data_IF_884599397114
#
_entry.id   IF_884599397114
#
_cell.length_a   1.000
_cell.length_b   1.000
_cell.length_c   1.000
_cell.angle_alpha   90.00
_cell.angle_beta   90.00
_cell.angle_gamma   90.00
#
_symmetry.space_group_name_H-M   'P 1'
#
loop_
_entity.id
_entity.type
_entity.pdbx_description
1 polymer ?
#
# COMPACT_ATOMS: atom_id res chain seq x y z
N UNK A 1 55.01 42.58 -3.60
CA UNK A 1 53.64 41.90 -2.79
C UNK A 1 53.23 43.23 -2.06
N UNK A 2 51.81 43.60 -2.73
CA UNK A 2 51.02 44.72 -2.41
C UNK A 2 49.98 44.32 -2.04
N UNK A 3 49.44 44.30 -1.12
CA UNK A 3 48.20 44.06 -0.24
C UNK A 3 47.18 45.49 -0.21
N UNK A 4 46.09 45.51 -1.18
CA UNK A 4 44.95 46.03 -1.39
C UNK A 4 44.10 46.20 -0.08
N UNK A 5 43.66 47.62 0.21
CA UNK A 5 42.43 47.96 1.02
C UNK A 5 41.08 47.61 1.31
N UNK A 6 40.70 47.19 2.20
CA UNK A 6 39.18 47.60 1.94
C UNK A 6 38.56 48.01 3.16
N UNK A 7 37.52 49.06 2.97
CA UNK A 7 36.95 50.05 3.93
C UNK A 7 35.61 50.05 3.87
N UNK A 8 35.04 50.25 5.12
CA UNK A 8 33.47 50.74 5.28
C UNK A 8 32.43 49.54 4.88
N UNK A 9 32.01 49.21 6.51
CA UNK A 9 31.52 49.88 7.47
C UNK A 9 29.72 50.02 6.67
N UNK A 10 28.61 49.18 7.17
CA UNK A 10 27.36 49.99 7.57
C UNK A 10 26.61 48.95 8.65
N UNK A 11 26.36 49.76 9.89
CA UNK A 11 25.61 49.56 10.95
C UNK A 11 24.38 49.44 10.59
N UNK A 12 22.93 49.19 10.80
CA UNK A 12 21.31 49.48 10.95
C UNK A 12 21.33 49.20 11.83
N UNK A 13 20.90 49.77 13.08
CA UNK A 13 19.78 49.67 14.05
C UNK A 13 18.96 49.23 14.05
N UNK A 14 18.22 48.43 15.10
CA UNK A 14 16.92 48.66 15.82
C UNK A 14 15.53 48.99 15.08
N UNK A 15 14.57 48.79 15.37
CA UNK A 15 12.74 49.52 16.16
C UNK A 15 12.31 48.26 16.53
N UNK A 16 12.19 48.54 17.99
CA UNK A 16 10.99 47.90 18.74
C UNK A 16 9.99 48.26 18.02
N UNK A 17 8.80 47.02 18.17
CA UNK A 17 7.53 47.01 18.07
C UNK A 17 6.64 46.45 19.08
N UNK A 18 6.03 46.88 20.31
CA UNK A 18 5.25 46.76 21.20
C UNK A 18 3.42 47.19 20.95
N UNK A 19 2.97 46.64 20.71
CA UNK A 19 1.70 46.49 21.08
C UNK A 19 0.48 45.04 20.41
N UNK A 20 -0.32 44.45 21.22
CA UNK A 20 -0.66 44.60 22.50
C UNK A 20 -1.98 43.34 23.08
N UNK A 21 -1.62 43.14 24.26
CA UNK A 21 -2.70 41.97 25.08
C UNK A 21 -3.83 43.12 25.75
N UNK A 22 -4.51 42.60 25.02
CA UNK A 22 -6.19 43.01 26.05
C UNK A 22 -7.41 41.80 24.87
N UNK A 23 -7.79 41.03 25.41
CA UNK A 23 -8.85 40.44 26.60
C UNK A 23 -10.24 40.61 26.32
N UNK A 24 -10.79 39.36 26.47
CA UNK A 24 -12.62 39.65 27.34
C UNK A 24 -12.62 37.70 27.13
N UNK A 25 -12.64 37.54 28.16
CA UNK A 25 -14.13 36.68 28.82
C UNK A 25 -15.38 36.83 28.34
N UNK A 26 -16.73 36.45 28.49
CA UNK A 26 -17.39 35.21 29.45
C UNK A 26 -18.46 34.99 28.70
N UNK A 27 -19.00 33.47 28.95
CA UNK A 27 -19.99 33.42 28.35
C UNK A 27 -20.50 32.08 28.97
N UNK A 28 -20.55 31.37 30.11
CA UNK A 28 -21.69 30.63 30.70
C UNK A 28 -23.01 30.19 30.78
N UNK A 29 -23.57 29.36 29.82
CA UNK A 29 -24.83 28.89 30.72
C UNK A 29 -25.00 27.30 29.94
N UNK A 30 -25.40 26.30 30.27
CA UNK A 30 -25.81 24.79 29.38
C UNK A 30 -26.02 23.61 29.67
N UNK A 31 -25.79 23.83 31.29
CA UNK A 31 -25.82 22.12 31.70
C UNK A 31 -27.34 21.86 31.55
N UNK A 32 -27.22 20.98 30.06
CA UNK A 32 -28.48 20.29 29.97
C UNK A 32 -27.89 18.03 29.93
N UNK A 33 -28.33 17.74 30.98
CA UNK A 33 -28.23 16.11 30.81
C UNK A 33 -29.56 15.70 29.50
N UNK A 34 -28.95 15.13 28.61
CA UNK A 34 -30.03 13.84 28.19
C UNK A 34 -29.13 12.60 27.97
N UNK A 35 -29.10 11.62 29.35
CA UNK A 35 -29.33 10.41 29.01
C UNK A 35 -30.20 9.99 28.39
N UNK A 36 -30.50 9.35 27.19
CA UNK A 36 -31.48 8.54 26.43
C UNK A 36 -30.89 7.15 25.79
N UNK A 37 -30.77 6.08 26.40
CA UNK A 37 -30.71 4.86 25.99
C UNK A 37 -31.74 4.61 25.26
N UNK A 38 -31.60 4.33 23.89
CA UNK A 38 -33.00 3.79 22.65
C UNK A 38 -32.10 2.61 22.14
N UNK A 39 -31.90 1.29 22.92
CA UNK A 39 -31.83 0.61 21.98
C UNK A 39 -33.46 -0.40 21.74
N UNK A 40 -33.51 -0.14 20.07
CA UNK A 40 -34.28 -0.72 19.84
C UNK A 40 -34.25 -0.67 18.02
N UNK A 41 -34.53 -1.88 17.13
CA UNK A 41 -34.74 -2.49 16.14
C UNK A 41 -33.98 -1.15 14.71
N UNK A 42 -33.48 -2.19 14.18
CA UNK A 42 -33.29 -2.37 12.85
C UNK A 42 -34.71 -2.71 11.97
N UNK A 43 -34.91 -1.98 11.00
CA UNK A 43 -36.00 -1.91 10.06
C UNK A 43 -34.59 -2.02 8.08
N UNK A 44 -34.91 -3.57 7.64
CA UNK A 44 -34.63 -3.78 6.27
C UNK A 44 -34.68 -2.37 5.44
N UNK A 45 -34.06 -2.71 4.45
CA UNK A 45 -33.75 -1.96 3.09
C UNK A 45 -34.05 -0.30 2.38
N UNK A 46 -33.94 -0.16 1.43
CA UNK A 46 -32.60 -0.63 0.64
C UNK A 46 -32.15 0.93 -0.26
N UNK A 47 -31.02 0.92 -0.75
CA UNK A 47 -30.31 1.71 -1.61
C UNK A 47 -30.39 3.26 -2.14
N UNK A 48 -29.04 3.61 -1.87
CA UNK A 48 -28.86 4.56 -2.39
C UNK A 48 -26.98 4.92 -2.42
N UNK A 49 -26.65 5.16 -3.98
CA UNK A 49 -24.85 4.73 -4.46
C UNK A 49 -24.23 6.10 -3.70
N UNK A 50 -23.67 5.44 -3.04
CA UNK A 50 -22.15 6.54 -2.33
C UNK A 50 -20.51 5.75 -3.93
N UNK A 51 -20.81 7.49 -4.20
CA UNK A 51 -19.29 7.21 -4.95
C UNK A 51 -17.88 6.59 -4.16
N UNK A 52 -17.31 6.02 -4.91
CA UNK A 52 -16.01 5.44 -4.08
C UNK A 52 -14.80 6.80 -3.34
N UNK A 53 -14.08 6.65 -2.70
CA UNK A 53 -13.18 7.69 -2.35
C UNK A 53 -12.73 7.17 -1.20
N UNK A 54 -11.35 6.53 -1.24
CA UNK A 54 -10.03 6.40 -0.37
C UNK A 54 -10.52 6.65 1.05
N UNK A 55 -9.87 6.13 1.99
CA UNK A 55 -9.75 5.99 3.31
C UNK A 55 -10.19 5.29 4.52
N UNK A 56 -8.89 4.34 4.66
CA UNK A 56 -9.12 3.87 6.13
C UNK A 56 -10.09 3.08 6.33
N UNK A 57 -10.55 1.41 6.48
CA UNK A 57 -10.63 0.84 7.53
C UNK A 57 -10.56 1.11 8.89
N UNK A 58 -11.29 1.27 9.70
CA UNK A 58 -10.81 1.51 11.61
C UNK A 58 -12.29 0.38 11.65
N UNK A 59 -12.08 -1.02 11.73
CA UNK A 59 -12.76 -1.70 12.19
C UNK A 59 -11.99 -1.93 13.28
N UNK A 60 -12.76 -1.16 14.54
CA UNK A 60 -12.66 -1.46 15.64
C UNK A 60 -14.04 -2.87 16.13
N UNK A 61 -13.89 -3.75 16.67
CA UNK A 61 -14.58 -4.87 17.53
C UNK A 61 -15.02 -5.61 16.66
N UNK A 62 -14.24 -6.97 17.04
CA UNK A 62 -14.47 -8.15 16.58
C UNK A 62 -13.70 -9.09 16.55
N UNK A 63 -13.88 -10.14 17.73
CA UNK A 63 -12.50 -11.37 18.28
C UNK A 63 -11.99 -11.56 17.27
N UNK A 64 -10.71 -11.87 17.93
CA UNK A 64 -9.52 -12.49 17.02
C UNK A 64 -10.02 -13.80 16.12
N UNK A 65 -9.75 -13.59 15.26
CA UNK A 65 -9.82 -15.42 14.78
C UNK A 65 -8.60 -16.37 15.39
N UNK A 66 -9.09 -17.33 16.25
CA UNK A 66 -8.74 -18.41 16.49
C UNK A 66 -8.40 -19.32 15.20
N UNK A 67 -7.71 -19.11 14.53
CA UNK A 67 -7.47 -19.94 13.27
C UNK A 67 -5.86 -19.33 12.13
N UNK A 68 -5.11 -18.70 13.48
CA UNK A 68 -3.53 -19.13 12.20
C UNK A 68 -3.36 -20.57 12.02
N UNK A 69 -3.40 -20.60 10.80
CA UNK A 69 -2.35 -21.88 9.89
C UNK A 69 -1.16 -22.28 11.16
N UNK A 70 -1.12 -23.12 11.68
CA UNK A 70 0.51 -22.87 12.31
C UNK A 70 1.58 -22.98 11.42
N UNK A 71 1.40 -22.72 10.05
CA UNK A 71 2.70 -22.80 9.23
C UNK A 71 2.47 -21.29 9.17
N UNK A 72 3.36 -20.85 9.34
CA UNK A 72 3.85 -19.42 8.72
C UNK A 72 5.05 -19.40 7.48
N UNK A 73 4.76 -18.20 6.53
CA UNK A 73 5.71 -18.49 5.34
C UNK A 73 6.86 -19.86 5.20
N UNK A 74 6.90 -20.50 4.82
CA UNK A 74 7.79 -21.86 4.15
C UNK A 74 9.01 -21.26 4.03
N UNK A 75 10.28 -21.50 4.68
CA UNK A 75 11.30 -20.91 3.72
C UNK A 75 11.35 -21.20 2.50
N UNK A 76 12.20 -20.63 1.81
CA UNK A 76 12.74 -21.28 0.46
C UNK A 76 14.16 -20.34 -0.33
N UNK A 77 14.72 -21.26 -1.09
CA UNK A 77 16.08 -20.90 -1.76
C UNK A 77 15.62 -19.32 -2.91
N UNK A 78 16.34 -18.57 -2.79
CA UNK A 78 16.08 -17.50 -3.87
C UNK A 78 15.75 -17.54 -5.25
N UNK A 79 14.69 -17.14 -6.02
CA UNK A 79 14.31 -17.33 -7.12
C UNK A 79 14.86 -16.44 -8.17
N UNK A 80 15.18 -17.10 -9.31
CA UNK A 80 15.53 -16.01 -10.18
C UNK A 80 14.21 -14.62 -10.05
N UNK A 81 14.37 -13.49 -10.03
CA UNK A 81 14.37 -12.17 -9.82
C UNK A 81 14.59 -11.41 -11.21
N UNK A 82 13.96 -10.09 -11.51
CA UNK A 82 14.56 -9.09 -12.29
C UNK A 82 15.27 -8.89 -11.44
N UNK A 83 15.41 -7.46 -12.06
CA UNK A 83 16.23 -6.03 -11.43
C UNK A 83 15.48 -5.48 -10.23
N UNK A 84 16.52 -5.10 -9.61
CA UNK A 84 16.14 -4.68 -7.71
C UNK A 84 15.58 -3.24 -8.43
N UNK A 85 15.07 -2.53 -7.51
CA UNK A 85 14.24 -1.44 -7.59
C UNK A 85 14.19 -0.99 -6.37
N UNK A 86 14.67 0.35 -5.74
CA UNK A 86 14.52 0.73 -4.29
C UNK A 86 13.51 1.93 -4.15
N UNK A 87 12.56 1.70 -2.98
CA UNK A 87 12.15 3.00 -3.14
C UNK A 87 11.89 3.18 -1.57
N UNK A 88 11.62 4.45 -0.89
CA UNK A 88 11.35 4.96 -0.01
C UNK A 88 10.47 5.98 0.80
N UNK A 89 9.79 5.49 1.70
CA UNK A 89 8.57 6.32 1.83
C UNK A 89 8.97 7.51 2.64
N UNK A 90 8.03 8.61 2.82
CA UNK A 90 8.34 9.58 3.07
C UNK A 90 8.52 9.71 4.71
N UNK A 91 8.50 8.11 5.59
CA UNK A 91 8.91 8.12 7.37
C UNK A 91 9.94 7.46 7.30
N UNK A 92 10.95 7.19 5.70
CA UNK A 92 12.34 6.68 5.45
C UNK A 92 12.49 5.49 5.75
N UNK A 93 11.39 4.78 5.53
CA UNK A 93 11.09 3.02 5.34
C UNK A 93 11.63 2.84 4.56
N UNK A 94 12.82 2.18 3.68
CA UNK A 94 13.44 2.31 2.46
C UNK A 94 12.86 0.27 2.15
N UNK A 95 12.65 0.19 1.37
CA UNK A 95 12.38 -1.17 0.83
C UNK A 95 12.57 -1.49 -0.63
N UNK A 96 13.50 -2.70 -0.87
CA UNK A 96 14.14 -3.33 -2.45
C UNK A 96 13.06 -4.58 -2.70
N UNK A 97 12.50 -4.15 -4.12
CA UNK A 97 11.60 -5.05 -5.12
C UNK A 97 12.21 -5.55 -5.97
N UNK A 98 11.94 -6.49 -6.56
CA UNK A 98 11.92 -7.42 -7.73
C UNK A 98 10.87 -8.46 -8.08
N UNK A 99 11.05 -8.54 -9.22
CA UNK A 99 9.96 -9.36 -9.98
C UNK A 99 10.32 -10.99 -9.93
N UNK A 100 9.41 -11.50 -9.30
CA UNK A 100 9.83 -12.80 -10.18
C UNK A 100 9.29 -13.45 -11.44
N UNK A 101 7.42 -13.42 -11.35
CA UNK A 101 7.14 -14.22 -11.60
C UNK A 101 5.57 -13.36 -12.07
N UNK A 102 4.76 -13.75 -12.84
CA UNK A 102 3.50 -13.55 -13.31
C UNK A 102 2.81 -14.41 -13.76
N UNK A 103 1.44 -14.81 -13.86
CA UNK A 103 0.57 -15.58 -13.97
C UNK A 103 -0.40 -15.64 -13.61
N UNK A 104 -1.34 -16.62 -14.35
CA UNK A 104 -3.22 -16.78 -13.64
C UNK A 104 -3.15 -18.24 -12.85
N UNK A 105 -4.36 -18.41 -11.71
CA UNK A 105 -4.56 -19.30 -10.69
C UNK A 105 -5.79 -19.04 -10.96
N UNK A 106 -6.46 -20.33 -10.05
CA UNK A 106 -8.08 -19.96 -10.03
C UNK A 106 -8.62 -19.78 -8.40
N UNK A 107 -7.44 -19.83 -7.82
CA UNK A 107 -6.68 -19.55 -6.32
C UNK A 107 -5.10 -19.16 -6.22
N UNK A 108 -4.94 -18.41 -5.97
CA UNK A 108 -3.68 -17.79 -6.46
C UNK A 108 -3.46 -17.14 -4.93
N UNK A 109 -4.39 -16.90 -4.19
CA UNK A 109 -4.03 -16.43 -2.66
C UNK A 109 -5.09 -17.25 -1.54
N UNK A 110 -5.00 -17.84 -0.66
CA UNK A 110 -5.53 -18.40 0.37
C UNK A 110 -7.28 -18.06 0.86
N UNK A 111 -7.56 -16.56 0.75
CA UNK A 111 -8.47 -16.32 0.75
C UNK A 111 -9.21 -16.05 -0.55
N UNK A 112 -9.10 -16.17 -2.23
CA UNK A 112 -9.75 -16.17 -3.13
C UNK A 112 -11.06 -17.18 -2.85
N UNK A 113 -11.84 -16.87 -3.70
CA UNK A 113 -12.40 -18.08 -3.77
C UNK A 113 -12.65 -18.51 -5.54
N UNK A 114 -13.35 -19.45 -5.39
CA UNK A 114 -13.19 -19.77 -6.87
C UNK A 114 -14.05 -18.81 -8.07
N UNK A 115 -13.45 -18.91 -8.58
CA UNK A 115 -13.73 -18.47 -10.28
C UNK A 115 -15.04 -19.07 -10.68
N UNK A 116 -15.93 -18.37 -11.84
CA UNK A 116 -16.56 -19.40 -12.81
C UNK A 116 -16.01 -19.80 -13.70
N UNK A 117 -16.56 -20.23 -14.94
CA UNK A 117 -15.91 -21.27 -15.63
C UNK A 117 -15.51 -20.35 -16.68
N UNK A 118 -14.29 -20.08 -17.30
CA UNK A 118 -13.98 -19.12 -18.47
C UNK A 118 -13.06 -17.92 -17.44
N UNK A 119 -12.89 -18.02 -16.55
CA UNK A 119 -12.80 -16.88 -15.65
C UNK A 119 -11.22 -17.59 -14.63
N UNK A 120 -10.13 -16.76 -14.24
CA UNK A 120 -9.43 -17.03 -13.56
C UNK A 120 -8.64 -15.70 -12.76
N UNK A 121 -7.94 -15.59 -11.52
CA UNK A 121 -7.44 -14.26 -11.20
C UNK A 121 -5.65 -14.47 -11.96
N UNK A 122 -5.64 -13.05 -12.00
CA UNK A 122 -3.84 -13.13 -12.72
C UNK A 122 -3.17 -12.52 -11.05
N UNK A 123 -1.88 -12.94 -11.23
CA UNK A 123 -1.13 -12.91 -10.33
C UNK A 123 0.08 -12.38 -10.61
N UNK A 124 0.44 -11.77 -9.22
CA UNK A 124 2.35 -11.71 -9.78
C UNK A 124 3.37 -12.55 -8.56
N UNK A 125 4.23 -12.39 -8.49
CA UNK A 125 5.19 -12.83 -7.17
C UNK A 125 6.59 -11.91 -7.62
N UNK A 126 6.81 -11.11 -6.14
CA UNK A 126 7.97 -10.33 -6.33
C UNK A 126 8.69 -10.55 -4.86
N UNK A 127 10.06 -10.00 -4.86
CA UNK A 127 10.70 -10.50 -3.80
C UNK A 127 10.76 -8.50 -2.76
N UNK A 128 10.50 -9.38 -1.56
CA UNK A 128 10.26 -8.12 -1.16
C UNK A 128 11.62 -7.71 0.09
N UNK A 129 12.31 -6.99 0.53
CA UNK A 129 13.49 -6.96 1.19
C UNK A 129 13.26 -5.90 2.07
N UNK A 130 13.52 -6.15 3.00
CA UNK A 130 14.02 -5.31 4.26
C UNK A 130 15.19 -4.93 3.97
N UNK A 131 16.13 -4.26 3.75
CA UNK A 131 17.54 -3.26 3.44
C UNK A 131 18.24 -2.99 4.74
N UNK A 132 17.26 -2.65 5.81
CA UNK A 132 17.65 -1.56 7.09
C UNK A 132 17.86 -2.87 7.89
N UNK A 133 19.10 -2.16 8.76
CA UNK A 133 19.26 -2.93 10.04
C UNK A 133 18.41 -3.21 11.55
N UNK A 134 17.13 -2.68 10.72
CA UNK A 134 16.08 -2.53 12.14
C UNK A 134 14.62 -3.47 11.35
N UNK A 135 13.93 -3.69 12.36
CA UNK A 135 12.53 -3.77 11.67
C UNK A 135 11.47 -2.72 11.22
N UNK A 136 10.57 -3.11 10.60
CA UNK A 136 10.22 -1.60 9.61
C UNK A 136 8.85 -2.23 9.40
N UNK A 137 7.36 -1.29 9.39
CA UNK A 137 6.28 -2.07 8.95
C UNK A 137 6.09 -2.83 7.52
N UNK A 138 5.65 -3.85 7.47
CA UNK A 138 5.22 -4.48 6.61
C UNK A 138 4.58 -3.91 5.44
N UNK A 139 5.17 -3.39 4.64
CA UNK A 139 3.66 -2.74 3.23
C UNK A 139 4.13 -3.55 2.02
N UNK A 140 3.15 -3.24 1.23
CA UNK A 140 3.05 -3.77 -0.26
C UNK A 140 3.11 -2.84 -1.44
N UNK A 141 4.41 -2.58 -1.52
CA UNK A 141 4.19 -1.15 -2.26
C UNK A 141 3.80 -1.64 -4.63
N UNK A 142 3.74 -2.96 -4.49
CA UNK A 142 3.78 -2.88 -5.77
C UNK A 142 2.06 -3.39 -5.84
N UNK A 143 2.00 -2.99 -7.16
CA UNK A 143 0.61 -3.65 -7.97
C UNK A 143 0.45 -4.69 -9.14
N UNK A 144 -0.48 -5.15 -9.48
CA UNK A 144 -0.69 -5.85 -10.55
C UNK A 144 -1.47 -5.35 -11.68
N UNK A 145 -0.90 -5.25 -12.61
CA UNK A 145 -1.50 -4.33 -13.87
C UNK A 145 -1.50 -5.56 -14.96
N UNK A 146 -2.71 -5.38 -15.69
CA UNK A 146 -3.03 -6.08 -16.88
C UNK A 146 -3.80 -5.59 -18.03
N UNK A 147 -3.71 -6.06 -19.18
CA UNK A 147 -4.41 -5.62 -20.37
C UNK A 147 -6.10 -5.41 -20.06
N UNK A 148 -6.58 -4.02 -20.07
CA UNK A 148 -7.77 -3.69 -20.04
C UNK A 148 -8.99 -4.93 -20.69
N UNK A 149 -8.25 -5.19 -22.05
CA UNK A 149 -9.38 -6.09 -22.80
C UNK A 149 -9.09 -7.57 -22.19
N UNK A 150 -8.43 -7.89 -21.85
CA UNK A 150 -8.43 -8.86 -20.58
C UNK A 150 -9.18 -9.16 -19.21
N UNK A 151 -9.82 -7.94 -19.13
CA UNK A 151 -10.89 -7.69 -17.83
C UNK A 151 -12.05 -8.27 -18.59
N UNK A 152 -12.87 -9.28 -18.14
CA UNK A 152 -14.21 -8.93 -18.57
C UNK A 152 -15.54 -7.73 -18.19
N UNK A 153 -16.43 -7.46 -18.83
CA UNK A 153 -16.47 -6.50 -19.15
C UNK A 153 -17.78 -6.01 -17.70
N UNK A 154 -18.42 -6.87 -16.78
CA UNK A 154 -18.27 -6.81 -15.67
C UNK A 154 -17.55 -6.69 -14.53
N UNK A 155 -16.37 -6.75 -14.64
CA UNK A 155 -15.02 -5.70 -14.25
C UNK A 155 -14.70 -4.90 -14.48
N UNK A 156 -14.75 -4.25 -15.92
CA UNK A 156 -13.98 -3.43 -16.55
C UNK A 156 -14.26 -1.90 -16.02
N UNK A 157 -15.32 -1.62 -15.19
CA UNK A 157 -15.52 -0.41 -14.29
C UNK A 157 -14.78 -0.73 -13.28
N UNK A 158 -14.31 -1.62 -12.96
CA UNK A 158 -13.08 -1.26 -11.54
C UNK A 158 -11.46 -1.22 -12.01
N UNK A 159 -11.33 -1.44 -13.75
CA UNK A 159 -10.52 -1.40 -13.70
C UNK A 159 -10.05 -0.05 -13.95
N UNK A 160 -9.23 0.30 -13.12
CA UNK A 160 -8.68 1.91 -13.07
C UNK A 160 -7.44 2.15 -13.96
N UNK A 161 -6.48 3.08 -14.68
CA UNK A 161 -5.91 3.14 -15.23
C UNK A 161 -5.17 4.01 -14.55
N UNK A 162 -3.79 4.13 -14.29
CA UNK A 162 -2.35 5.21 -12.96
C UNK A 162 -1.89 5.80 -13.98
N UNK A 163 -1.57 6.81 -13.52
CA UNK A 163 -0.32 8.10 -14.28
C UNK A 163 0.96 6.88 -14.33
N UNK A 164 1.83 7.48 -15.23
CA UNK A 164 3.05 6.13 -15.44
C UNK A 164 3.20 5.00 -16.28
N UNK A 165 2.20 4.23 -16.36
CA UNK A 165 1.68 3.26 -16.83
C UNK A 165 1.16 3.33 -18.20
N UNK A 166 1.00 1.78 -18.89
CA UNK A 166 0.90 2.27 -20.05
C UNK A 166 -1.00 2.59 -20.60
N UNK A 167 -1.06 3.24 -21.40
CA UNK A 167 -2.73 3.61 -20.77
C UNK A 167 -3.90 2.12 -21.56
N UNK A 168 -3.71 1.36 -22.07
CA UNK A 168 -3.81 -0.20 -22.53
C UNK A 168 -3.67 -1.00 -21.87
N UNK A 169 -3.34 -0.76 -19.94
CA UNK A 169 -3.63 -1.76 -19.11
C UNK A 169 -3.98 -0.82 -18.06
N UNK A 170 -4.38 -1.15 -16.87
CA UNK A 170 -5.05 -0.78 -15.52
C UNK A 170 -5.12 -2.22 -14.59
N UNK A 171 -5.46 -1.76 -13.12
CA UNK A 171 -5.27 -2.47 -12.07
C UNK A 171 -6.81 -2.72 -11.60
N UNK A 172 -6.79 -3.73 -11.53
CA UNK A 172 -7.92 -4.26 -11.09
C UNK A 172 -7.78 -3.85 -9.04
N UNK A 173 -8.93 -4.09 -8.62
CA UNK A 173 -8.68 -4.61 -6.92
C UNK A 173 -7.59 -5.68 -6.79
N UNK A 174 -7.02 -5.74 -6.09
CA UNK A 174 -6.10 -6.52 -5.73
C UNK A 174 -5.33 -6.08 -3.78
N UNK A 175 -5.29 -7.47 -3.39
CA UNK A 175 -4.33 -7.51 -2.58
C UNK A 175 -3.18 -8.51 -2.52
N UNK A 176 -1.93 -8.26 -1.16
CA UNK A 176 -1.07 -8.94 -0.95
C UNK A 176 -0.73 -9.86 -0.19
N UNK A 177 -0.11 -10.93 0.05
CA UNK A 177 0.55 -12.10 0.70
C UNK A 177 1.72 -12.37 1.21
N UNK A 178 2.46 -12.49 2.01
CA UNK A 178 3.98 -12.68 2.28
C UNK A 178 3.49 -14.64 1.88
N UNK A 179 3.94 -15.21 0.87
CA UNK A 179 4.25 -16.53 1.03
C UNK A 179 4.82 -17.35 1.00
N UNK A 180 6.26 -16.99 1.35
CA UNK A 180 7.64 -17.79 1.70
C UNK A 180 8.62 -16.61 2.17
N UNK A 181 9.79 -17.10 3.09
CA UNK A 181 10.36 -16.48 3.54
C UNK A 181 11.75 -17.03 2.58
N UNK A 182 12.89 -16.03 2.28
CA UNK A 182 13.83 -16.68 1.29
C UNK A 182 14.97 -16.50 2.35
N UNK A 183 16.01 -18.13 2.48
CA UNK A 183 17.17 -18.11 2.76
C UNK A 183 16.14 -18.18 4.84
N UNK A 184 17.37 -17.45 5.41
CA UNK A 184 17.38 -17.94 7.06
C UNK A 184 16.46 -16.64 7.70
N UNK A 185 15.89 -15.59 6.84
CA UNK A 185 14.78 -14.44 6.77
C UNK A 185 13.79 -15.09 7.90
N UNK A 186 13.83 -14.33 9.07
CA UNK A 186 12.76 -14.58 10.13
C UNK A 186 11.14 -14.67 9.78
N UNK A 187 10.39 -15.10 10.05
CA UNK A 187 8.84 -14.22 9.56
C UNK A 187 8.69 -13.49 10.18
N UNK A 188 7.54 -12.46 9.41
CA UNK A 188 7.30 -10.93 10.04
C UNK A 188 6.27 -11.43 10.98
N UNK A 189 6.16 -10.60 12.06
CA UNK A 189 5.46 -10.87 13.38
C UNK A 189 4.94 -9.02 13.61
N UNK A 190 3.76 -9.26 15.05
CA UNK A 190 3.37 -8.26 15.23
C UNK A 190 4.62 -7.97 16.53
N UNK A 191 4.31 -6.31 16.06
CA UNK A 191 5.22 -5.33 17.23
C UNK A 191 3.95 -3.98 17.02
N UNK A 192 3.78 -3.40 18.90
CA UNK A 192 3.26 -2.31 18.68
C UNK A 192 1.97 -2.10 17.70
N UNK A 193 0.99 -3.45 17.41
CA UNK A 193 0.02 -3.30 16.85
C UNK A 193 -0.40 -3.34 14.68
N UNK A 194 1.08 -2.82 14.49
CA UNK A 194 1.51 -3.90 13.44
C UNK A 194 2.08 -5.01 13.03
N UNK A 195 2.23 -5.80 11.70
CA UNK A 195 2.85 -6.46 11.67
C UNK A 195 4.05 -5.82 10.65
N UNK A 196 5.32 -6.66 11.19
CA UNK A 196 6.71 -5.86 10.98
C UNK A 196 8.09 -7.05 9.91
N UNK A 197 8.24 -6.18 9.43
CA UNK A 197 9.53 -7.11 8.49
C UNK A 197 10.44 -6.82 9.02
N UNK A 198 10.87 -8.23 9.66
CA UNK A 198 12.51 -8.52 10.44
C UNK A 198 13.64 -7.50 9.45
N UNK A 199 14.56 -7.21 9.97
CA UNK A 199 15.69 -6.54 10.24
C UNK A 199 16.26 -7.46 9.22
N UNK A 200 16.91 -7.00 7.62
CA UNK A 200 17.70 -8.00 6.72
C UNK A 200 16.79 -8.78 6.15
N UNK A 201 15.69 -8.99 6.16
CA UNK A 201 15.06 -10.11 5.90
C UNK A 201 14.21 -10.24 4.36
N UNK A 202 14.08 -10.96 3.74
CA UNK A 202 13.72 -11.36 2.02
C UNK A 202 12.73 -11.74 1.91
N UNK A 203 11.30 -11.86 1.53
CA UNK A 203 10.16 -12.19 1.33
C UNK A 203 9.75 -12.68 -0.11
N UNK A 204 8.95 -13.70 -0.18
CA UNK A 204 7.94 -13.48 -1.45
C UNK A 204 6.78 -13.19 -1.53
N UNK A 205 6.75 -12.39 -1.95
CA UNK A 205 5.13 -11.50 -2.22
C UNK A 205 4.09 -11.60 -3.28
N UNK A 206 3.06 -12.15 -2.72
CA UNK A 206 2.12 -12.34 -3.89
C UNK A 206 1.19 -11.08 -4.18
N UNK A 207 0.96 -10.91 -5.12
CA UNK A 207 -0.08 -9.91 -5.34
C UNK A 207 -1.00 -10.67 -6.18
N UNK A 208 -2.31 -10.38 -5.63
CA UNK A 208 -3.51 -11.01 -7.12
C UNK A 208 -4.63 -10.21 -7.21
N UNK A 209 -5.49 -10.13 -8.21
CA UNK A 209 -6.40 -9.35 -8.12
C UNK A 209 -7.56 -10.63 -7.71
N UNK A 210 -8.35 -9.41 -7.06
CA UNK A 210 -9.48 -9.72 -6.30
C UNK A 210 -10.63 -10.08 -7.02
N UNK A 211 -11.14 -9.63 -8.51
CA UNK A 211 -11.37 -9.40 -9.29
C UNK A 211 -10.89 -10.55 -10.69
N UNK A 212 -11.98 -11.57 -11.27
CA UNK A 212 -11.49 -12.65 -12.04
C UNK A 212 -11.05 -11.61 -13.85
N UNK A 213 -10.05 -12.30 -14.34
CA UNK A 213 -9.68 -12.11 -15.74
C UNK A 213 -10.03 -12.94 -16.56
N UNK A 214 -10.52 -13.23 -18.08
CA UNK A 214 -10.25 -13.78 -18.90
C UNK A 214 -9.57 -15.13 -18.53
N UNK A 215 -9.51 -16.45 -18.92
CA UNK A 215 -8.89 -17.75 -18.77
C UNK A 215 -7.36 -17.21 -19.61
N UNK A 216 -7.65 -16.71 -20.83
CA UNK A 216 -6.51 -16.68 -22.24
C UNK A 216 -5.95 -15.32 -21.99
N UNK A 217 -5.90 -15.01 -20.17
CA UNK A 217 -5.11 -13.81 -19.92
C UNK A 217 -3.86 -14.79 -19.87
N UNK A 218 -2.57 -14.02 -20.99
CA UNK A 218 -1.58 -14.49 -20.87
C UNK A 218 -0.01 -13.78 -19.85
N UNK A 219 0.62 -14.78 -19.44
CA UNK A 219 1.52 -13.99 -18.24
C UNK A 219 2.28 -12.88 -18.54
N UNK A 220 2.50 -12.99 -19.72
CA UNK A 220 3.94 -11.90 -20.10
C UNK A 220 3.25 -10.80 -20.25
N UNK A 221 1.84 -10.25 -20.38
CA UNK A 221 1.06 -9.46 -20.27
C UNK A 221 0.74 -8.60 -19.30
N UNK A 222 0.84 -9.22 -17.91
CA UNK A 222 0.81 -9.30 -16.81
C UNK A 222 2.24 -8.45 -16.17
N UNK A 223 1.72 -7.48 -15.43
CA UNK A 223 3.06 -6.79 -15.31
C UNK A 223 2.87 -6.04 -13.52
N UNK A 224 3.96 -5.56 -13.27
CA UNK A 224 4.18 -5.18 -11.93
C UNK A 224 4.56 -3.31 -12.09
N UNK A 225 3.82 -3.02 -11.17
CA UNK A 225 4.37 -1.27 -10.85
C UNK A 225 4.40 -0.80 -9.58
N UNK A 226 5.02 -0.02 -9.37
CA UNK A 226 4.74 0.55 -7.94
C UNK A 226 4.38 2.15 -8.24
N UNK A 227 3.14 2.75 -7.87
CA UNK A 227 2.32 3.73 -8.33
C UNK A 227 1.80 4.50 -7.24
N UNK A 228 1.50 3.95 -5.92
CA UNK A 228 1.12 4.70 -4.70
C UNK A 228 1.89 5.95 -4.53
N UNK A 229 1.53 7.22 -4.25
CA UNK A 229 2.12 8.62 -4.03
C UNK A 229 3.02 8.07 -2.87
N UNK A 230 3.04 7.19 -2.15
CA UNK A 230 4.02 7.28 -0.84
C UNK A 230 5.12 6.67 -1.39
N UNK A 231 5.14 6.08 -2.39
CA UNK A 231 6.35 5.36 -2.85
C UNK A 231 6.87 5.90 -3.90
N UNK A 232 6.10 7.00 -4.83
CA UNK A 232 6.60 7.55 -5.97
C UNK A 232 6.46 8.97 -6.02
N UNK A 233 7.45 9.63 -5.60
CA UNK A 233 7.74 11.10 -5.93
C UNK A 233 6.95 12.06 -6.89
N UNK A 234 6.64 11.38 -8.12
CA UNK A 234 6.73 12.43 -8.94
C UNK A 234 4.85 11.68 -9.59
N UNK A 235 4.41 10.68 -8.69
CA UNK A 235 3.37 10.02 -9.04
C UNK A 235 3.34 9.14 -10.30
N UNK A 236 4.22 8.65 -10.60
CA UNK A 236 4.11 7.76 -11.54
C UNK A 236 4.53 6.49 -11.34
N UNK A 237 3.36 5.36 -12.13
CA UNK A 237 3.86 4.33 -12.00
C UNK A 237 5.25 3.75 -12.44
N UNK A 238 6.00 2.75 -11.44
CA UNK A 238 7.65 2.42 -11.89
C UNK A 238 7.31 1.31 -11.79
N UNK A 239 7.60 0.79 -13.23
CA UNK A 239 7.48 -0.60 -13.19
C UNK A 239 8.38 -1.55 -12.83
N UNK A 240 8.12 -3.02 -11.86
CA UNK A 240 9.26 -3.77 -11.63
C UNK A 240 9.36 -4.91 -12.83
N UNK A 241 10.73 -4.93 -13.33
CA UNK A 241 10.96 -5.64 -14.59
C UNK A 241 11.02 -6.65 -14.38
N UNK A 242 10.25 -7.91 -15.17
CA UNK A 242 10.07 -9.21 -14.39
C UNK A 242 11.71 -10.10 -15.46
N UNK A 243 11.95 -11.17 -14.97
CA UNK A 243 13.54 -11.45 -15.18
C UNK A 243 13.31 -12.21 -16.23
#
# INVERSE_FOLDING_TARGET
MSHSHRSHRRRKKTTTGKLGLAGALTGALGIGAVAAVIIVLRPDAPGSPSMAGTGRDTSQNGSAPSGVPSGGPTPMSAPKAGRELSFTTPEGFGYTLAAVRSGTDRQPLSTSQAPKDGETYAYADYVLTNSQRRPKPLDFPADLFMPRDSVPSSARERCMPQPGVPDTMCTLPNHSEVTARIGDAKAPFAQDGDTVLPAGGSYIVRVASDLPVSDGTASRDLRLFVWDARFTSDRKGVEIPLP
#
